data_IF_199516423112
#
_entry.id   IF_199516423112
#
_cell.length_a   1.000
_cell.length_b   1.000
_cell.length_c   1.000
_cell.angle_alpha   90.00
_cell.angle_beta   90.00
_cell.angle_gamma   90.00
#
_symmetry.space_group_name_H-M   'P 1'
#
loop_
_entity.id
_entity.type
_entity.pdbx_description
1 polymer ?
#
# COMPACT_ATOMS: atom_id res chain seq x y z
N UNK A 1 54.43 -45.94 -20.81
CA UNK A 1 54.10 -45.19 -18.93
C UNK A 1 54.76 -43.79 -18.65
N UNK A 2 54.06 -42.81 -18.49
CA UNK A 2 52.78 -42.60 -17.50
C UNK A 2 52.23 -41.20 -18.01
N UNK A 3 50.82 -41.52 -18.33
CA UNK A 3 49.55 -40.44 -18.23
C UNK A 3 50.13 -39.17 -17.65
N UNK A 4 50.12 -38.07 -18.47
CA UNK A 4 49.96 -36.94 -18.43
C UNK A 4 48.51 -36.39 -17.82
N UNK A 5 48.31 -35.94 -16.44
CA UNK A 5 47.17 -35.56 -15.45
C UNK A 5 46.80 -34.30 -16.37
N UNK A 6 45.17 -34.75 -17.24
CA UNK A 6 44.32 -33.83 -17.38
C UNK A 6 44.08 -33.07 -16.14
N UNK A 7 44.39 -32.17 -15.57
CA UNK A 7 44.06 -31.11 -14.71
C UNK A 7 42.64 -30.48 -15.50
N UNK A 8 41.73 -31.02 -16.04
CA UNK A 8 40.61 -30.15 -15.76
C UNK A 8 40.73 -28.65 -14.93
N UNK A 9 40.49 -27.37 -15.20
CA UNK A 9 40.69 -26.00 -14.61
C UNK A 9 38.85 -26.18 -14.26
N UNK A 10 38.76 -25.87 -13.39
CA UNK A 10 37.07 -25.39 -12.98
C UNK A 10 36.76 -24.40 -13.61
N UNK A 11 35.64 -24.70 -14.60
CA UNK A 11 34.88 -24.20 -15.53
C UNK A 11 34.23 -22.76 -14.76
N UNK A 12 34.98 -21.47 -14.70
CA UNK A 12 35.00 -20.67 -14.30
C UNK A 12 34.10 -20.07 -15.11
N UNK A 13 32.58 -20.21 -15.23
CA UNK A 13 31.45 -18.57 -15.72
C UNK A 13 31.83 -18.08 -15.94
N UNK A 14 32.33 -17.05 -16.97
CA UNK A 14 32.46 -15.43 -16.91
C UNK A 14 31.74 -14.64 -16.73
N UNK A 15 31.54 -13.21 -16.71
CA UNK A 15 30.49 -12.24 -15.77
C UNK A 15 29.42 -12.46 -16.67
N UNK A 16 29.43 -12.59 -18.82
CA UNK A 16 28.50 -12.91 -19.50
C UNK A 16 27.63 -13.73 -20.12
N UNK A 17 28.34 -14.50 -19.35
CA UNK A 17 27.79 -16.17 -19.60
C UNK A 17 26.74 -16.26 -18.09
N UNK A 18 27.23 -15.68 -16.78
CA UNK A 18 26.72 -15.83 -15.65
C UNK A 18 25.13 -14.62 -15.96
N UNK A 19 25.07 -13.40 -16.67
CA UNK A 19 24.30 -12.93 -16.95
C UNK A 19 23.23 -13.33 -18.10
N UNK A 20 23.93 -13.88 -19.05
CA UNK A 20 22.82 -15.00 -20.02
C UNK A 20 21.98 -15.98 -19.51
N UNK A 21 22.99 -16.76 -17.97
CA UNK A 21 22.20 -17.86 -17.55
C UNK A 21 20.71 -17.21 -16.47
N UNK A 22 21.20 -16.01 -16.26
CA UNK A 22 20.59 -14.92 -15.06
C UNK A 22 19.02 -14.71 -16.34
N UNK A 23 19.46 -14.15 -17.67
CA UNK A 23 18.04 -13.85 -18.25
C UNK A 23 17.28 -14.93 -18.32
N UNK A 24 18.29 -16.38 -18.63
CA UNK A 24 17.09 -17.50 -18.95
C UNK A 24 16.06 -17.65 -17.44
N UNK A 25 16.75 -17.53 -16.16
CA UNK A 25 15.95 -17.68 -15.34
C UNK A 25 14.95 -17.00 -14.98
N UNK A 26 15.09 -15.55 -15.55
CA UNK A 26 14.01 -14.43 -15.34
C UNK A 26 13.25 -14.73 -16.07
N UNK A 27 12.93 -15.18 -17.40
CA UNK A 27 12.30 -15.80 -18.77
C UNK A 27 11.35 -16.41 -18.05
N UNK A 28 12.03 -17.97 -17.12
CA UNK A 28 11.10 -18.43 -16.23
C UNK A 28 10.43 -17.89 -15.20
N UNK A 29 10.66 -17.43 -14.66
CA UNK A 29 9.74 -15.82 -13.50
C UNK A 29 8.92 -15.70 -13.77
N UNK A 30 9.20 -15.29 -15.34
CA UNK A 30 7.69 -14.04 -16.30
C UNK A 30 7.00 -14.92 -16.45
N UNK A 31 6.97 -15.97 -17.03
CA UNK A 31 6.09 -16.92 -17.02
C UNK A 31 5.35 -18.00 -15.87
N UNK A 32 5.92 -18.30 -15.18
CA UNK A 32 5.49 -19.05 -13.55
C UNK A 32 4.52 -17.35 -12.95
N UNK A 33 5.42 -15.94 -13.19
CA UNK A 33 4.25 -14.75 -12.82
C UNK A 33 3.01 -14.77 -13.31
N UNK A 34 3.01 -15.15 -14.65
CA UNK A 34 1.62 -15.13 -15.35
C UNK A 34 1.09 -15.86 -14.93
N UNK A 35 1.37 -16.79 -14.73
CA UNK A 35 0.52 -17.89 -14.34
C UNK A 35 0.33 -17.77 -13.23
N UNK A 36 0.36 -17.38 -12.17
CA UNK A 36 0.56 -17.05 -10.52
C UNK A 36 -0.52 -15.96 -11.11
N UNK A 37 -0.63 -14.32 -11.75
CA UNK A 37 -1.32 -13.92 -11.64
C UNK A 37 -2.76 -14.37 -12.38
N UNK A 38 -2.95 -15.34 -12.98
CA UNK A 38 -4.27 -15.59 -13.68
C UNK A 38 -4.78 -16.35 -12.55
N UNK A 39 -4.44 -16.98 -12.05
CA UNK A 39 -4.92 -17.85 -10.87
C UNK A 39 -5.09 -16.70 -10.05
N UNK A 40 -4.24 -15.38 -9.37
CA UNK A 40 -4.70 -14.48 -8.46
C UNK A 40 -6.08 -14.09 -9.57
N UNK A 41 -6.50 -13.83 -10.31
CA UNK A 41 -7.23 -13.49 -10.51
C UNK A 41 -8.61 -14.29 -10.76
N UNK A 42 -8.65 -15.22 -10.72
CA UNK A 42 -9.51 -16.66 -10.65
C UNK A 42 -10.12 -16.47 -8.72
N UNK A 43 -9.11 -16.29 -8.13
CA UNK A 43 -9.24 -15.94 -6.41
C UNK A 43 -9.96 -15.12 -6.46
N UNK A 44 -10.13 -13.89 -6.91
CA UNK A 44 -10.45 -12.46 -7.08
C UNK A 44 -12.02 -12.95 -6.82
N UNK A 45 -12.23 -13.67 -8.63
CA UNK A 45 -13.57 -13.53 -8.90
C UNK A 45 -14.26 -14.48 -8.06
N UNK A 46 -13.94 -15.83 -6.94
CA UNK A 46 -14.27 -16.74 -5.82
C UNK A 46 -14.46 -15.81 -5.01
N UNK A 47 -13.67 -15.13 -4.62
CA UNK A 47 -14.09 -14.21 -3.17
C UNK A 47 -14.76 -12.99 -3.64
N UNK A 48 -15.33 -12.67 -4.82
CA UNK A 48 -16.18 -11.65 -4.95
C UNK A 48 -17.72 -12.40 -4.77
N UNK A 49 -17.65 -13.38 -5.32
CA UNK A 49 -19.12 -14.70 -5.28
C UNK A 49 -19.52 -14.72 -4.00
N UNK A 50 -18.37 -14.87 -3.22
CA UNK A 50 -18.83 -15.80 -1.29
C UNK A 50 -18.82 -14.38 -0.70
N UNK A 51 -18.12 -13.48 -1.18
CA UNK A 51 -18.19 -12.06 -0.28
C UNK A 51 -17.10 -12.30 1.05
N UNK A 52 -15.78 -13.30 0.75
CA UNK A 52 -14.74 -13.36 1.39
C UNK A 52 -13.40 -12.18 1.27
N UNK A 53 -12.50 -12.11 2.09
CA UNK A 53 -12.16 -11.27 2.46
C UNK A 53 -10.72 -11.40 1.52
N UNK A 54 -10.01 -10.84 0.77
CA UNK A 54 -8.56 -10.47 -0.24
C UNK A 54 -7.51 -11.28 0.85
N UNK A 55 -7.14 -10.24 1.50
CA UNK A 55 -6.06 -10.77 2.65
C UNK A 55 -6.57 -11.52 3.64
N UNK A 56 -5.51 -12.31 3.95
CA UNK A 56 -5.83 -13.89 4.99
C UNK A 56 -4.78 -13.91 5.46
N UNK A 57 -4.14 -13.32 6.59
CA UNK A 57 -2.97 -13.00 7.11
C UNK A 57 -2.12 -14.76 7.57
N UNK A 58 -2.89 -15.34 8.11
CA UNK A 58 -2.71 -16.63 8.66
C UNK A 58 -2.63 -17.62 7.20
N UNK A 59 -2.98 -17.78 6.26
CA UNK A 59 -3.00 -18.38 5.09
C UNK A 59 -1.84 -18.49 4.45
N UNK A 60 -1.60 -16.72 4.43
CA UNK A 60 -0.30 -16.32 3.92
C UNK A 60 1.10 -17.11 4.73
N UNK A 61 0.85 -16.74 6.25
CA UNK A 61 2.10 -17.39 6.90
C UNK A 61 2.59 -18.92 7.09
N UNK A 62 0.92 -20.10 6.58
CA UNK A 62 0.71 -21.06 5.81
C UNK A 62 1.83 -21.44 4.72
N UNK A 63 1.24 -20.40 4.09
CA UNK A 63 2.41 -20.41 2.34
C UNK A 63 4.35 -20.42 2.63
N UNK A 64 4.30 -19.29 3.43
CA UNK A 64 5.83 -18.93 4.14
C UNK A 64 6.42 -20.13 4.51
N UNK A 65 5.76 -20.53 5.37
CA UNK A 65 6.07 -21.64 6.53
C UNK A 65 6.52 -23.11 5.89
N UNK A 66 5.72 -23.48 4.42
CA UNK A 66 5.75 -24.41 4.08
C UNK A 66 7.00 -24.52 2.83
N UNK A 67 6.78 -23.42 1.96
CA UNK A 67 7.59 -23.46 1.34
C UNK A 67 9.16 -23.21 1.51
N UNK A 68 9.33 -22.57 2.41
CA UNK A 68 10.79 -22.23 3.26
C UNK A 68 11.25 -23.15 3.42
N UNK A 69 10.81 -24.97 4.21
CA UNK A 69 11.21 -25.50 4.88
C UNK A 69 12.45 -26.19 4.07
N UNK A 70 12.67 -26.24 3.24
CA UNK A 70 13.59 -26.38 2.11
C UNK A 70 14.83 -26.18 1.88
N UNK A 71 14.83 -24.49 1.96
CA UNK A 71 15.27 -23.53 1.30
C UNK A 71 16.59 -23.14 2.35
N UNK A 72 17.84 -23.04 1.85
CA UNK A 72 18.98 -22.91 2.08
C UNK A 72 19.15 -21.92 3.19
N UNK A 73 19.86 -21.58 4.60
CA UNK A 73 19.43 -20.95 5.45
C UNK A 73 20.39 -19.83 4.95
N UNK A 74 21.24 -19.64 4.34
CA UNK A 74 21.91 -18.10 3.65
C UNK A 74 21.35 -17.64 3.06
N UNK A 75 20.09 -18.52 1.77
CA UNK A 75 19.12 -17.34 1.41
C UNK A 75 17.81 -17.36 1.54
N UNK A 76 17.85 -18.16 2.72
CA UNK A 76 15.86 -18.08 3.82
C UNK A 76 14.82 -16.40 3.55
N UNK A 77 16.04 -15.99 4.36
CA UNK A 77 15.89 -14.51 4.63
C UNK A 77 14.85 -13.80 3.07
N UNK A 78 15.85 -14.04 1.90
CA UNK A 78 15.69 -13.49 0.41
C UNK A 78 14.55 -13.81 -0.10
N UNK A 79 14.47 -15.64 -0.01
CA UNK A 79 13.31 -16.52 -0.30
C UNK A 79 12.13 -15.74 0.12
N UNK A 80 11.82 -16.00 1.74
CA UNK A 80 10.69 -15.26 2.83
C UNK A 80 10.26 -14.00 1.59
N UNK A 81 11.15 -12.97 1.77
CA UNK A 81 10.92 -11.37 1.41
C UNK A 81 10.05 -11.72 -0.37
N UNK A 82 11.05 -13.00 -0.77
CA UNK A 82 10.65 -12.82 -2.24
C UNK A 82 8.81 -13.38 -2.23
N UNK A 83 8.58 -13.86 -1.19
CA UNK A 83 7.07 -14.78 -1.43
C UNK A 83 6.18 -13.90 -0.27
N UNK A 84 6.56 -12.88 0.40
CA UNK A 84 6.00 -11.78 0.96
C UNK A 84 5.44 -10.52 -0.01
N UNK A 85 6.68 -10.46 -1.42
CA UNK A 85 6.31 -9.27 -2.62
C UNK A 85 5.30 -10.06 -3.53
N UNK A 86 5.53 -11.27 -3.61
CA UNK A 86 4.93 -11.54 -4.49
C UNK A 86 3.11 -12.32 -4.19
N UNK A 87 3.12 -12.67 -2.87
CA UNK A 87 1.69 -12.19 -2.34
C UNK A 87 1.09 -11.22 -2.40
N UNK A 88 1.84 -9.91 -2.08
CA UNK A 88 1.18 -8.55 -2.36
C UNK A 88 1.29 -7.81 -3.85
N UNK A 89 1.90 -8.05 -4.56
CA UNK A 89 1.31 -8.54 -5.68
C UNK A 89 -0.11 -8.96 -6.36
N UNK A 90 -0.28 -10.15 -5.77
CA UNK A 90 -1.23 -11.44 -6.36
C UNK A 90 -2.31 -10.21 -5.58
N UNK A 91 -2.33 -9.69 -4.52
CA UNK A 91 -3.48 -8.79 -3.47
C UNK A 91 -3.94 -7.61 -3.95
N UNK A 92 -2.73 -6.84 -4.52
CA UNK A 92 -2.93 -5.30 -5.46
C UNK A 92 -3.56 -5.69 -6.67
N UNK A 93 -3.66 -6.75 -7.28
CA UNK A 93 -3.95 -7.39 -8.81
C UNK A 93 -5.35 -7.38 -8.34
N UNK A 94 -5.58 -8.37 -7.20
CA UNK A 94 -6.69 -8.94 -6.68
C UNK A 94 -8.28 -7.85 -6.35
N UNK A 95 -7.28 -6.76 -5.43
CA UNK A 95 -8.08 -5.58 -5.30
C UNK A 95 -8.81 -4.58 -6.48
N UNK A 96 -7.85 -4.70 -7.32
CA UNK A 96 -8.15 -3.79 -8.60
C UNK A 96 -9.38 -4.06 -9.29
N UNK A 97 -9.13 -5.66 -9.62
CA UNK A 97 -10.20 -6.38 -10.50
C UNK A 97 -11.26 -6.07 -9.60
N UNK A 98 -11.31 -6.50 -8.14
CA UNK A 98 -12.44 -6.15 -7.17
C UNK A 98 -13.00 -4.48 -6.88
N UNK A 99 -12.59 -3.96 -7.15
CA UNK A 99 -12.31 -2.17 -7.04
C UNK A 99 -13.22 -2.05 -8.76
N UNK A 100 -12.68 -2.49 -9.80
CA UNK A 100 -12.92 -2.32 -11.02
C UNK A 100 -14.65 -3.02 -11.02
N UNK A 101 -15.03 -4.06 -10.74
CA UNK A 101 -15.92 -5.40 -10.95
C UNK A 101 -16.87 -4.21 -9.76
N UNK A 102 -16.94 -3.89 -8.92
CA UNK A 102 -17.93 -3.14 -8.14
C UNK A 102 -18.01 -1.76 -8.46
N UNK A 103 -17.17 -1.27 -9.44
CA UNK A 103 -17.23 -0.01 -9.23
C UNK A 103 -17.03 0.87 -7.97
N UNK A 104 -16.23 0.35 -7.30
CA UNK A 104 -16.05 0.67 -5.81
C UNK A 104 -15.30 2.24 -6.13
N UNK A 105 -16.11 3.04 -5.58
CA UNK A 105 -15.24 4.39 -5.48
C UNK A 105 -15.29 4.39 -3.59
N UNK A 106 -14.03 4.19 -3.55
CA UNK A 106 -12.98 4.49 -2.25
C UNK A 106 -13.97 5.94 -1.22
N UNK A 107 -14.90 6.50 -2.23
CA UNK A 107 -15.86 7.97 -1.86
C UNK A 107 -16.86 8.08 -3.30
N UNK A 108 -17.98 8.07 -2.58
CA UNK A 108 -18.98 8.73 -3.37
C UNK A 108 -19.12 9.50 -3.32
N UNK A 109 -18.96 10.15 -4.75
CA UNK A 109 -18.79 11.55 -4.75
C UNK A 109 -20.74 12.37 -4.84
N UNK A 110 -21.63 11.77 -4.91
CA UNK A 110 -23.42 12.02 -4.67
C UNK A 110 -23.48 11.96 -3.53
N UNK A 111 -23.02 11.66 -2.20
CA UNK A 111 -23.71 12.50 -1.30
C UNK A 111 -23.76 13.71 -1.43
N UNK A 112 -24.62 14.42 -2.01
CA UNK A 112 -25.29 15.89 -1.93
C UNK A 112 -24.82 17.07 -1.67
N UNK A 113 -24.00 17.80 -2.88
CA UNK A 113 -23.61 18.82 -2.38
C UNK A 113 -25.04 19.88 -1.83
N UNK A 114 -25.99 20.02 -0.72
CA UNK A 114 -26.76 20.22 -0.52
C UNK A 114 -26.40 21.14 0.60
N UNK A 115 -25.42 21.51 1.11
CA UNK A 115 -24.83 22.50 2.22
C UNK A 115 -23.29 22.37 2.18
N UNK A 116 -22.94 23.42 1.64
CA UNK A 116 -21.29 24.29 1.22
C UNK A 116 -21.21 24.61 2.62
N UNK A 117 -20.70 23.44 3.89
CA UNK A 117 -20.52 24.20 5.25
C UNK A 117 -18.73 23.97 4.92
N UNK A 118 -18.00 24.98 4.07
CA UNK A 118 -16.81 25.33 4.14
C UNK A 118 -16.09 25.96 5.51
N UNK A 119 -15.13 25.59 6.38
CA UNK A 119 -14.55 25.87 7.50
C UNK A 119 -12.99 25.96 7.43
N UNK A 120 -12.83 26.98 7.94
CA UNK A 120 -11.37 26.98 8.19
C UNK A 120 -10.75 26.91 9.47
N UNK A 121 -10.06 26.17 9.80
CA UNK A 121 -9.82 25.81 11.09
C UNK A 121 -8.44 25.95 11.59
N UNK A 122 -7.93 26.45 12.05
CA UNK A 122 -6.58 26.58 12.79
C UNK A 122 -6.23 26.17 14.12
N UNK A 123 -5.18 24.78 13.95
CA UNK A 123 -4.60 24.20 14.72
C UNK A 123 -3.33 24.75 15.33
N UNK A 124 -3.01 25.43 16.44
CA UNK A 124 -2.03 25.35 16.70
C UNK A 124 -0.77 23.97 17.50
N UNK A 125 0.00 24.37 16.70
CA UNK A 125 1.16 22.78 16.49
C UNK A 125 1.68 22.91 17.81
N UNK A 126 1.02 23.13 18.41
CA UNK A 126 1.77 23.23 20.14
C UNK A 126 2.39 21.38 20.31
N UNK A 127 1.44 20.54 20.11
CA UNK A 127 2.24 19.12 19.65
C UNK A 127 1.48 18.57 18.69
N UNK A 128 2.39 17.40 18.24
CA UNK A 128 1.46 16.38 17.12
C UNK A 128 0.15 15.96 17.68
N UNK A 129 0.11 15.38 18.92
CA UNK A 129 -0.84 14.70 19.45
C UNK A 129 -2.32 15.82 19.24
N UNK A 130 -1.97 17.17 19.85
CA UNK A 130 -2.98 17.99 19.29
C UNK A 130 -3.38 18.13 18.04
N UNK A 131 -2.56 18.12 17.13
CA UNK A 131 -3.17 17.79 15.91
C UNK A 131 -3.73 16.73 15.26
N UNK A 132 -3.14 15.47 16.12
CA UNK A 132 -4.02 13.90 15.54
C UNK A 132 -5.13 13.86 16.29
N UNK A 133 -5.38 14.37 17.56
CA UNK A 133 -6.82 14.26 18.58
C UNK A 133 -7.70 15.55 17.54
N UNK A 134 -7.28 16.86 16.87
CA UNK A 134 -8.45 17.23 15.89
C UNK A 134 -8.62 16.65 14.62
N UNK A 135 -7.53 16.19 13.83
CA UNK A 135 -7.88 15.12 12.80
C UNK A 135 -8.98 14.24 13.24
N UNK A 136 -8.98 13.66 13.97
CA UNK A 136 -10.19 12.53 14.94
C UNK A 136 -10.85 12.97 15.33
N UNK A 137 -11.31 14.37 15.92
CA UNK A 137 -12.50 15.19 16.18
C UNK A 137 -13.03 15.83 14.35
N UNK A 138 -12.62 16.45 13.58
CA UNK A 138 -13.26 16.62 12.38
C UNK A 138 -13.90 15.62 11.89
N UNK A 139 -13.24 14.22 11.93
CA UNK A 139 -13.40 12.73 11.04
C UNK A 139 -14.92 12.52 12.18
N UNK A 140 -14.70 12.35 13.10
CA UNK A 140 -16.03 12.14 14.22
C UNK A 140 -17.31 13.60 13.88
N UNK A 141 -16.72 14.05 13.37
CA UNK A 141 -18.46 15.69 12.95
C UNK A 141 -18.27 15.21 11.50
N UNK A 142 -18.25 14.11 10.53
CA UNK A 142 -18.33 14.11 9.47
C UNK A 142 -17.54 15.32 8.96
N UNK A 143 -16.32 15.51 8.85
CA UNK A 143 -16.03 16.96 8.13
C UNK A 143 -14.38 15.94 7.45
N UNK A 144 -14.18 16.11 6.37
CA UNK A 144 -12.70 16.07 5.35
C UNK A 144 -12.17 17.22 6.06
N UNK A 145 -10.72 17.45 5.31
CA UNK A 145 -10.15 18.08 4.93
C UNK A 145 -9.54 18.43 3.64
N UNK A 146 -9.62 19.52 2.73
CA UNK A 146 -9.90 19.82 1.45
C UNK A 146 -8.75 20.81 1.28
N UNK A 147 -8.01 21.21 2.24
CA UNK A 147 -6.84 22.10 2.42
C UNK A 147 -6.38 21.74 3.53
N UNK A 148 -4.33 22.09 3.25
CA UNK A 148 -3.97 21.79 4.04
C UNK A 148 -2.21 22.47 4.37
N UNK A 149 -2.72 23.72 4.87
CA UNK A 149 -1.09 24.59 4.98
C UNK A 149 -0.20 24.65 5.89
N UNK A 150 0.33 24.37 6.02
CA UNK A 150 2.29 24.37 7.04
C UNK A 150 2.91 25.26 6.69
N UNK A 151 2.79 26.10 6.24
CA UNK A 151 3.83 27.44 6.17
C UNK A 151 4.16 27.98 7.50
N UNK A 152 3.14 28.03 8.14
CA UNK A 152 3.80 28.63 9.38
C UNK A 152 4.02 27.51 10.42
N UNK A 153 5.69 27.77 11.32
CA UNK A 153 6.18 26.83 11.96
C UNK A 153 5.29 26.23 13.15
N UNK A 154 4.46 27.42 13.78
CA UNK A 154 3.43 27.02 15.12
C UNK A 154 2.05 27.00 14.75
N UNK A 155 2.07 26.83 13.70
CA UNK A 155 0.20 26.61 13.41
C UNK A 155 0.02 25.91 12.11
N UNK A 156 -0.90 24.73 12.21
CA UNK A 156 -1.69 24.08 10.66
C UNK A 156 -2.69 25.26 10.75
N UNK A 157 -3.06 24.94 9.24
CA UNK A 157 -4.32 25.06 9.06
C UNK A 157 -4.74 24.43 7.87
N UNK A 158 -5.97 24.09 8.68
CA UNK A 158 -7.18 23.25 7.84
C UNK A 158 -8.16 23.80 7.28
N UNK A 159 -8.56 23.60 5.57
CA UNK A 159 -9.67 23.66 4.91
C UNK A 159 -10.59 22.40 5.43
N UNK A 160 -11.82 22.29 5.70
CA UNK A 160 -12.84 21.67 5.49
C UNK A 160 -14.04 21.88 5.53
N UNK A 161 -14.27 20.68 4.62
CA UNK A 161 -16.07 20.33 3.93
C UNK A 161 -16.35 19.34 4.39
N UNK A 162 -18.06 18.53 4.08
CA UNK A 162 -18.56 17.98 4.33
C UNK A 162 -18.44 17.00 3.32
N UNK A 163 -18.01 17.18 2.28
CA UNK A 163 -17.04 16.57 0.91
C UNK A 163 -16.06 16.09 0.58
N UNK A 164 -15.28 15.17 0.50
CA UNK A 164 -13.88 14.40 0.80
C UNK A 164 -12.86 15.57 0.01
N UNK A 165 -13.57 16.47 -1.20
CA UNK A 165 -12.59 16.80 -1.85
C UNK A 165 -13.43 18.29 -2.44
N UNK A 166 -13.38 19.22 -2.60
CA UNK A 166 -13.71 20.77 -3.39
C UNK A 166 -13.41 21.00 -4.40
N UNK A 167 -12.29 19.76 -5.14
CA UNK A 167 -11.38 20.12 -6.21
C UNK A 167 -12.16 19.29 -7.15
N UNK A 168 -11.85 19.11 -8.48
CA UNK A 168 -12.10 18.29 -9.89
C UNK A 168 -10.90 17.05 -9.92
N UNK A 169 -9.57 17.63 -9.52
CA UNK A 169 -8.30 16.67 -9.33
C UNK A 169 -7.46 17.45 -8.33
N UNK A 170 -7.62 16.71 -7.40
CA UNK A 170 -6.59 16.83 -6.28
C UNK A 170 -5.58 15.96 -6.34
N UNK A 171 -4.94 16.85 -5.40
CA UNK A 171 -3.19 16.19 -5.82
C UNK A 171 -2.70 15.35 -4.47
N UNK A 172 -3.53 15.77 -3.60
CA UNK A 172 -2.85 14.69 -2.28
C UNK A 172 -4.16 14.10 -1.33
N UNK A 173 -3.95 13.00 -0.71
CA UNK A 173 -4.86 11.96 0.30
C UNK A 173 -4.48 12.30 1.50
N UNK A 174 -4.97 12.66 2.74
CA UNK A 174 -4.93 12.64 3.62
C UNK A 174 -5.15 11.18 4.61
N UNK A 175 -4.26 10.60 4.95
CA UNK A 175 -4.94 9.19 5.84
C UNK A 175 -4.73 9.58 7.04
N UNK A 176 -5.04 8.85 8.42
CA UNK A 176 -5.13 8.53 9.85
C UNK A 176 -4.59 7.07 10.04
N UNK A 177 -3.40 6.90 10.71
CA UNK A 177 -4.06 5.43 11.12
C UNK A 177 -4.05 5.52 12.91
N UNK A 178 -5.11 5.06 13.31
CA UNK A 178 -5.92 5.26 14.35
C UNK A 178 -5.53 4.07 15.02
N UNK A 179 -4.35 3.98 15.38
CA UNK A 179 -3.57 3.01 16.09
C UNK A 179 -2.20 3.35 17.23
N UNK A 180 -2.35 3.37 18.59
CA UNK A 180 -1.29 3.70 19.49
C UNK A 180 0.09 2.65 18.80
N UNK A 181 -0.13 1.01 18.29
CA UNK A 181 0.62 0.37 17.71
C UNK A 181 1.27 0.65 15.95
N UNK A 182 1.00 1.68 15.72
CA UNK A 182 1.17 2.19 13.95
C UNK A 182 2.45 1.57 13.50
N UNK A 183 3.43 1.85 14.64
CA UNK A 183 4.80 1.77 13.95
C UNK A 183 4.90 0.03 13.25
N UNK A 184 4.14 -0.76 13.76
CA UNK A 184 3.95 -2.41 13.40
C UNK A 184 3.37 -2.10 11.78
N UNK A 185 2.39 -0.89 11.56
CA UNK A 185 1.26 -1.31 10.45
C UNK A 185 2.59 -0.40 9.26
N UNK A 186 2.89 0.78 9.92
CA UNK A 186 3.72 2.16 8.52
C UNK A 186 4.15 1.49 7.30
N UNK A 187 5.03 0.89 8.04
CA UNK A 187 6.14 -0.15 7.17
C UNK A 187 5.46 -0.94 5.96
N UNK A 188 4.29 -1.33 6.61
CA UNK A 188 3.52 -1.89 5.32
C UNK A 188 2.57 -1.53 4.67
N UNK A 189 1.96 0.05 5.52
CA UNK A 189 1.33 1.06 3.93
C UNK A 189 2.29 1.65 3.43
N UNK A 190 3.51 2.37 4.10
CA UNK A 190 4.45 2.80 3.20
C UNK A 190 4.64 2.02 2.15
N UNK A 191 5.03 0.75 2.31
CA UNK A 191 5.65 -0.37 0.79
C UNK A 191 4.75 -0.15 -0.45
N UNK A 192 2.92 -0.12 0.14
CA UNK A 192 1.65 -0.32 -0.75
C UNK A 192 1.79 1.12 -1.24
N UNK A 193 1.81 2.05 -0.53
CA UNK A 193 1.84 2.94 -1.40
C UNK A 193 2.99 3.37 -2.11
N UNK A 194 4.28 3.40 -1.73
CA UNK A 194 5.27 3.23 -2.65
C UNK A 194 5.02 2.49 -4.00
N UNK A 195 4.79 1.26 -4.08
CA UNK A 195 4.20 0.52 -5.06
C UNK A 195 3.32 1.27 -6.36
N UNK A 196 2.34 2.33 -5.95
CA UNK A 196 1.32 3.08 -6.50
C UNK A 196 1.98 3.93 -7.11
N UNK A 197 3.31 4.35 -6.47
CA UNK A 197 3.97 6.09 -6.82
C UNK A 197 2.87 6.89 -6.06
N UNK A 198 2.59 6.87 -5.22
CA UNK A 198 1.90 8.05 -4.49
C UNK A 198 3.06 7.76 -2.93
N UNK A 199 3.64 9.13 -3.22
CA UNK A 199 4.60 9.41 -2.61
C UNK A 199 4.53 10.07 -1.80
N UNK A 200 4.85 9.97 -0.43
CA UNK A 200 4.59 10.34 0.82
C UNK A 200 5.07 11.89 0.63
N UNK A 201 4.23 12.82 1.48
CA UNK A 201 5.02 13.95 1.12
C UNK A 201 4.66 14.95 2.95
N UNK A 202 4.12 14.55 3.64
CA UNK A 202 4.65 14.58 4.81
C UNK A 202 3.90 13.16 6.26
N UNK A 203 4.32 13.16 7.03
CA UNK A 203 4.37 12.22 7.95
C UNK A 203 4.22 13.27 9.47
N UNK A 204 3.14 12.59 10.12
CA UNK A 204 3.75 13.32 11.52
C UNK A 204 2.34 12.05 12.23
N UNK A 205 3.69 11.62 13.84
CA UNK A 205 3.62 10.70 14.65
C UNK A 205 2.79 11.49 15.86
N UNK A 206 2.44 10.90 16.50
CA UNK A 206 1.41 11.09 17.68
C UNK A 206 1.55 9.81 18.29
N UNK A 207 1.27 10.19 19.93
CA UNK A 207 1.43 8.83 20.99
C UNK A 207 0.50 7.70 20.62
N UNK A 208 -1.25 8.12 19.84
CA UNK A 208 -2.36 7.21 19.65
C UNK A 208 -2.51 6.91 18.29
N UNK A 209 -1.09 7.37 17.38
CA UNK A 209 -1.55 6.90 16.12
C UNK A 209 -0.41 8.02 14.73
N UNK A 210 -0.71 7.99 13.66
CA UNK A 210 -0.02 8.95 12.98
C UNK A 210 -0.79 9.27 11.53
N UNK A 211 -0.43 10.50 11.20
CA UNK A 211 -1.09 10.69 9.81
C UNK A 211 0.17 10.60 8.75
N UNK A 212 -0.14 10.86 7.32
CA UNK A 212 0.20 10.41 6.28
C UNK A 212 -0.27 10.87 5.06
N UNK A 213 0.39 11.97 4.79
CA UNK A 213 0.26 12.78 3.64
C UNK A 213 0.34 11.73 2.38
N UNK A 214 -0.04 11.76 1.26
CA UNK A 214 0.47 11.26 -0.13
C UNK A 214 0.09 11.88 -0.86
N UNK A 215 1.37 12.24 -2.02
CA UNK A 215 0.76 12.91 -3.55
C UNK A 215 -0.12 11.56 -4.05
N UNK A 216 -1.19 11.67 -4.23
CA UNK A 216 -2.34 10.95 -5.27
C UNK A 216 -3.08 11.42 -4.99
N UNK A 217 -3.58 11.58 -6.14
CA UNK A 217 -4.90 11.62 -7.39
C UNK A 217 -6.30 11.29 -6.79
N UNK A 218 -7.38 10.89 -5.44
CA UNK A 218 -8.15 9.71 -5.49
C UNK A 218 -8.76 9.30 -6.99
N UNK A 219 -8.78 10.49 -7.68
CA UNK A 219 -9.90 9.89 -8.73
C UNK A 219 -9.30 9.14 -9.91
N UNK A 220 -7.93 8.73 -9.53
CA UNK A 220 -6.91 7.97 -10.32
C UNK A 220 -7.65 6.27 -9.91
N UNK A 221 -7.59 5.62 -10.90
CA UNK A 221 -8.36 3.97 -10.50
C UNK A 221 -7.12 3.10 -9.61
N UNK A 222 -5.90 3.46 -9.94
CA UNK A 222 -5.24 2.51 -9.54
C UNK A 222 -4.86 3.01 -8.04
N UNK A 223 -4.59 4.61 -7.96
CA UNK A 223 -4.79 5.10 -6.47
C UNK A 223 -6.22 4.72 -6.09
N UNK A 224 -7.23 4.79 -6.40
CA UNK A 224 -8.48 4.15 -5.68
C UNK A 224 -8.17 2.55 -5.07
N UNK A 225 -7.81 1.88 -6.00
CA UNK A 225 -7.66 0.16 -6.06
C UNK A 225 -6.76 0.38 -4.53
N UNK A 226 -5.71 1.35 -4.53
CA UNK A 226 -4.69 0.64 -3.78
C UNK A 226 -5.13 1.32 -2.27
N UNK A 227 -6.24 2.52 -2.19
CA UNK A 227 -7.26 3.43 -0.40
C UNK A 227 -7.85 2.05 -0.69
N UNK A 228 -8.98 1.08 -1.62
CA UNK A 228 -9.55 0.23 -0.77
C UNK A 228 -8.96 -0.92 -0.54
N UNK A 229 -7.74 -1.35 -0.98
CA UNK A 229 -6.56 -2.05 -0.26
C UNK A 229 -6.79 -2.12 0.92
N UNK A 230 -6.09 -0.64 1.18
CA UNK A 230 -5.29 -0.31 2.44
C UNK A 230 -6.38 -0.41 3.61
N UNK A 231 -7.41 0.44 3.25
CA UNK A 231 -9.18 0.21 3.92
C UNK A 231 -9.52 -1.26 3.90
N UNK A 232 -9.24 -2.25 3.29
CA UNK A 232 -9.61 -3.51 3.42
C UNK A 232 -8.29 -4.57 4.45
N UNK A 233 -7.02 -3.94 4.50
CA UNK A 233 -6.78 -5.03 5.04
C UNK A 233 -6.19 -4.66 6.55
N UNK A 234 -6.31 -2.71 6.89
CA UNK A 234 -6.10 -2.15 8.14
C UNK A 234 -6.87 -1.31 8.53
N UNK A 235 -8.23 -1.94 9.59
CA UNK A 235 -9.58 -1.95 10.33
C UNK A 235 -8.97 -0.32 10.89
N UNK A 236 -7.47 0.11 11.29
CA UNK A 236 -7.31 1.31 11.89
C UNK A 236 -7.11 2.59 11.09
N UNK A 237 -7.17 2.29 9.81
CA UNK A 237 -6.24 3.43 8.76
C UNK A 237 -8.17 4.30 8.15
N UNK A 238 -8.15 5.31 7.92
CA UNK A 238 -8.83 5.87 7.29
C UNK A 238 -8.50 7.05 6.39
N UNK A 239 -9.44 7.74 5.38
CA UNK A 239 -9.49 8.50 4.79
C UNK A 239 -9.92 9.96 5.61
N UNK A 240 -8.96 11.15 5.80
CA UNK A 240 -9.32 12.69 6.46
C UNK A 240 -9.23 13.48 5.65
N UNK A 241 -8.81 13.16 4.22
CA UNK A 241 -9.04 14.54 3.38
C UNK A 241 -8.44 14.19 1.94
N UNK A 242 -8.68 15.12 0.99
CA UNK A 242 -8.35 14.88 -0.12
C UNK A 242 -7.95 16.27 -0.85
N UNK A 243 -6.93 17.10 -1.19
CA UNK A 243 -7.36 18.02 -2.15
C UNK A 243 -6.23 18.73 -2.92
#
# INVERSE_FOLDING_TARGET
>A
MMSSSNRRNPIHMNLDEIRTNIDIVDNKIKQLFIERMNLAGQVASAKLQTGDSIYKPDREQIVINNRSVDVDKNILNNYVAFLKKTMLVSREYQYSLTAQANEVKVYDNTLDIVNDNSCRVTVNAVSSDVFFDKLKELKSSSLFVTGFDRNNKNEFVLETNNSLTTVSSPSSVLLIVDDANYFELIGGILSITADYNAKTTYISTSNNGCIIELNANIFNKDINSMLYMLLSEYNNISIIGSY
#
